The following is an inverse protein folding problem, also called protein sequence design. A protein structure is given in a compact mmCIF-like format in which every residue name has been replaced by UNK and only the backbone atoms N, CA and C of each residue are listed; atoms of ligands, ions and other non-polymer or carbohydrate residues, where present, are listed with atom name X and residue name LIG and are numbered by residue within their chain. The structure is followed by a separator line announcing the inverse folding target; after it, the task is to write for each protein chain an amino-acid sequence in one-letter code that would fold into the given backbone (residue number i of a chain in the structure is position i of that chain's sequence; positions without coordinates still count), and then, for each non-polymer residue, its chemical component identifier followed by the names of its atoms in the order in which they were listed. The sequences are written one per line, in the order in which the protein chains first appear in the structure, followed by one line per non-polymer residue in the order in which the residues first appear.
data_IF_871102571730
#
_entry.id   IF_871102571730
#
_cell.length_a   1.000
_cell.length_b   1.000
_cell.length_c   1.000
_cell.angle_alpha   90.00
_cell.angle_beta   90.00
_cell.angle_gamma   90.00
#
_symmetry.space_group_name_H-M   'P 1'
#
loop_
_entity.id
_entity.type
_entity.pdbx_description
1 polymer ?
#
# COMPACT_ATOMS: atom_id res chain seq x y z
N UNK A 1 2.97 -17.66 50.40
CA UNK A 1 3.93 -17.51 49.54
C UNK A 1 4.68 -18.54 48.93
N UNK A 2 5.08 -18.99 49.73
CA UNK A 2 5.74 -20.84 49.12
C UNK A 2 5.01 -21.02 48.29
N UNK A 3 3.55 -21.65 48.50
CA UNK A 3 2.86 -22.64 47.52
C UNK A 3 3.11 -22.27 46.11
N UNK A 4 2.71 -21.01 45.88
CA UNK A 4 2.69 -20.01 44.74
C UNK A 4 3.89 -20.02 43.63
N UNK A 5 5.29 -20.23 44.28
CA UNK A 5 5.83 -20.18 43.69
C UNK A 5 6.79 -21.26 43.00
N UNK A 6 5.91 -22.52 43.66
CA UNK A 6 6.55 -23.73 43.04
C UNK A 6 5.13 -23.94 42.19
N UNK A 7 4.29 -23.76 42.00
CA UNK A 7 3.14 -24.17 40.97
C UNK A 7 3.62 -23.16 39.64
N UNK A 8 4.19 -22.02 39.82
CA UNK A 8 4.78 -21.11 38.46
C UNK A 8 6.38 -21.66 37.84
N UNK A 9 6.79 -22.26 38.66
CA UNK A 9 7.91 -23.24 38.23
C UNK A 9 7.71 -24.53 37.62
N UNK A 10 6.48 -25.35 38.13
CA UNK A 10 6.11 -26.44 37.73
C UNK A 10 5.73 -26.62 36.18
N UNK A 11 4.90 -25.00 35.84
CA UNK A 11 3.97 -24.80 34.30
C UNK A 11 5.00 -24.20 33.21
N UNK A 12 6.58 -23.52 34.31
CA UNK A 12 7.52 -23.07 33.17
C UNK A 12 8.20 -24.36 32.78
N UNK A 13 8.29 -25.31 33.50
CA UNK A 13 9.05 -27.09 33.55
C UNK A 13 8.28 -27.64 31.91
N UNK A 14 6.96 -27.69 32.61
CA UNK A 14 6.33 -28.31 31.39
C UNK A 14 5.96 -27.88 30.27
N UNK A 15 6.36 -26.56 30.14
CA UNK A 15 6.36 -26.04 28.61
C UNK A 15 7.42 -26.05 28.00
N UNK A 16 8.65 -25.98 28.92
CA UNK A 16 10.43 -26.68 27.90
C UNK A 16 10.69 -27.70 27.27
N UNK A 17 9.43 -29.00 27.98
CA UNK A 17 9.95 -30.29 27.72
C UNK A 17 8.71 -31.02 26.24
N UNK A 18 8.17 -30.34 26.03
CA UNK A 18 7.19 -30.75 24.70
C UNK A 18 7.79 -30.46 23.54
N UNK A 19 8.90 -29.79 22.93
CA UNK A 19 9.26 -29.57 21.47
C UNK A 19 10.33 -30.46 21.69
N UNK A 20 10.55 -31.51 21.22
CA UNK A 20 11.86 -32.49 20.83
C UNK A 20 11.26 -33.45 20.10
N UNK A 21 10.91 -33.19 19.07
CA UNK A 21 10.59 -34.48 17.89
C UNK A 21 10.19 -33.83 16.44
N UNK A 22 11.04 -34.12 15.74
CA UNK A 22 10.53 -34.25 14.03
C UNK A 22 9.75 -33.10 13.70
N UNK A 23 9.80 -32.76 12.48
CA UNK A 23 10.57 -33.33 10.93
C UNK A 23 10.84 -32.27 10.13
N UNK A 24 11.45 -32.31 8.95
CA UNK A 24 12.22 -31.43 8.10
C UNK A 24 11.81 -29.99 7.55
N UNK A 25 13.11 -29.57 8.02
CA UNK A 25 13.13 -28.17 7.69
C UNK A 25 12.55 -27.61 6.10
N UNK A 26 11.20 -27.22 5.84
CA UNK A 26 11.04 -26.03 4.57
C UNK A 26 11.89 -24.94 4.89
N UNK A 27 12.06 -24.68 3.77
CA UNK A 27 12.87 -23.38 3.72
C UNK A 27 12.24 -22.15 4.35
N UNK A 28 12.89 -21.09 5.09
CA UNK A 28 12.29 -20.02 5.82
C UNK A 28 11.81 -19.43 4.45
N UNK A 29 10.43 -19.02 4.22
CA UNK A 29 10.26 -17.87 3.27
C UNK A 29 10.49 -16.86 4.37
N UNK A 30 11.47 -16.10 2.95
CA UNK A 30 11.60 -15.21 3.11
C UNK A 30 10.56 -14.09 2.86
N UNK A 31 10.24 -12.90 4.14
CA UNK A 31 8.95 -12.19 3.57
C UNK A 31 9.92 -10.77 3.24
N UNK A 32 10.22 -10.55 2.43
CA UNK A 32 10.88 -9.30 1.30
C UNK A 32 10.85 -7.85 2.78
N UNK A 33 12.04 -7.99 3.35
CA UNK A 33 11.72 -6.56 3.82
C UNK A 33 11.95 -5.21 2.55
N UNK A 34 11.44 -5.87 1.80
CA UNK A 34 11.96 -4.20 0.42
C UNK A 34 10.50 -3.33 0.30
N UNK A 35 8.97 -4.43 0.93
CA UNK A 35 7.88 -3.35 0.93
C UNK A 35 7.93 -2.22 1.61
N UNK A 36 8.55 -2.14 2.94
CA UNK A 36 9.18 -0.71 3.53
C UNK A 36 10.13 -0.21 3.14
N UNK A 37 10.78 -0.58 2.01
CA UNK A 37 12.29 0.32 1.74
C UNK A 37 12.41 0.80 0.94
N UNK A 38 11.42 0.02 -0.59
CA UNK A 38 11.80 0.83 -1.59
C UNK A 38 11.14 2.13 -2.04
N UNK A 39 10.32 1.98 -0.77
CA UNK A 39 9.35 3.31 -1.27
C UNK A 39 9.69 4.71 -0.11
N UNK A 40 10.36 4.09 0.85
CA UNK A 40 11.24 5.28 1.79
C UNK A 40 12.75 5.79 1.22
N UNK A 41 13.14 5.19 0.58
CA UNK A 41 14.24 5.75 -0.51
C UNK A 41 14.13 6.72 -1.07
N UNK A 42 12.58 6.57 -1.66
CA UNK A 42 12.93 7.95 -2.59
C UNK A 42 11.80 9.74 -1.97
N UNK A 43 11.67 9.51 -0.92
CA UNK A 43 11.39 10.61 -0.08
C UNK A 43 12.34 11.27 0.70
N UNK A 44 13.26 10.69 0.95
CA UNK A 44 14.78 10.88 1.03
C UNK A 44 15.61 11.44 0.55
N UNK A 45 15.25 12.94 -0.01
CA UNK A 45 16.10 13.82 -0.68
C UNK A 45 15.68 15.23 -0.79
N UNK A 46 15.76 15.73 0.80
CA UNK A 46 15.44 17.44 1.20
C UNK A 46 16.73 17.91 1.71
N UNK A 47 17.58 17.92 1.17
CA UNK A 47 18.72 19.22 1.91
C UNK A 47 18.52 20.45 1.25
N UNK A 48 18.36 21.28 2.44
CA UNK A 48 18.29 22.80 1.43
C UNK A 48 19.58 23.07 1.53
N UNK A 49 20.13 23.80 0.18
CA UNK A 49 20.10 25.17 0.26
C UNK A 49 20.66 26.16 -1.23
N UNK A 50 19.89 27.07 -1.48
CA UNK A 50 20.52 28.26 -1.85
C UNK A 50 19.99 28.05 -3.65
N UNK A 51 19.17 29.02 -4.26
CA UNK A 51 19.69 29.84 -5.43
C UNK A 51 20.17 29.70 -6.64
N UNK A 52 19.20 29.35 -7.73
CA UNK A 52 18.96 30.24 -8.93
C UNK A 52 17.61 29.90 -9.78
N UNK A 53 17.44 31.09 -10.15
CA UNK A 53 16.16 30.72 -11.31
C UNK A 53 16.56 29.45 -12.58
N UNK A 54 15.44 29.14 -12.81
CA UNK A 54 14.54 28.78 -13.87
C UNK A 54 13.41 28.41 -14.09
N UNK A 55 12.56 29.16 -14.80
CA UNK A 55 11.22 28.69 -15.54
C UNK A 55 10.80 27.52 -15.99
N UNK A 56 9.32 27.05 -15.39
CA UNK A 56 8.37 25.75 -16.43
C UNK A 56 7.26 25.82 -15.98
N UNK A 57 6.46 26.65 -16.70
CA UNK A 57 5.18 26.57 -17.04
C UNK A 57 4.36 25.40 -17.02
N UNK A 58 3.52 25.47 -16.28
CA UNK A 58 2.46 24.04 -16.51
C UNK A 58 1.15 24.69 -16.35
N UNK A 59 0.26 24.99 -16.95
CA UNK A 59 -0.90 26.10 -17.31
C UNK A 59 -1.86 25.34 -17.14
N UNK A 60 -2.33 25.38 -15.95
CA UNK A 60 -3.84 25.10 -15.70
C UNK A 60 -4.96 25.69 -16.28
N UNK A 61 -5.88 24.96 -17.50
CA UNK A 61 -7.11 25.88 -18.27
C UNK A 61 -8.01 24.69 -17.42
N UNK A 62 -9.09 25.66 -16.22
CA UNK A 62 -10.43 25.75 -16.04
C UNK A 62 -11.17 26.06 -16.94
N UNK A 63 -12.27 24.96 -17.39
CA UNK A 63 -13.03 25.20 -18.93
C UNK A 63 -14.33 26.17 -17.50
N UNK A 64 -14.74 27.18 -16.80
CA UNK A 64 -15.93 27.25 -16.55
C UNK A 64 -17.12 27.42 -18.41
N UNK A 65 -18.60 26.96 -17.85
CA UNK A 65 -19.13 27.67 -18.69
C UNK A 65 -20.68 26.79 -17.95
N UNK A 66 -21.43 27.76 -16.93
CA UNK A 66 -22.54 27.97 -16.44
C UNK A 66 -23.07 29.12 -17.73
N UNK A 67 -24.03 28.97 -18.23
CA UNK A 67 -25.01 30.01 -18.73
C UNK A 67 -26.43 29.49 -18.74
N UNK A 68 -26.90 30.37 -17.81
CA UNK A 68 -28.67 30.33 -17.12
C UNK A 68 -29.32 30.45 -18.93
N UNK A 69 -30.37 29.68 -18.72
CA UNK A 69 -31.77 30.85 -18.94
C UNK A 69 -32.30 30.48 -19.95
N UNK A 70 -34.02 30.29 -19.81
CA UNK A 70 -34.69 30.10 -20.55
C UNK A 70 -35.22 28.89 -21.37
N UNK A 71 -36.72 28.56 -21.87
CA UNK A 71 -37.96 28.39 -20.60
C UNK A 71 -39.07 27.57 -21.07
N UNK A 72 -39.66 26.97 -20.27
CA UNK A 72 -40.91 26.38 -20.45
C UNK A 72 -41.91 25.75 -21.63
N UNK A 73 -42.12 24.73 -21.24
CA UNK A 73 -43.78 24.04 -21.37
C UNK A 73 -44.90 24.40 -22.10
N UNK A 74 -45.72 24.08 -22.92
CA UNK A 74 -46.81 23.92 -22.16
C UNK A 74 -47.96 22.39 -23.07
N UNK A 75 -48.65 21.66 -21.87
CA UNK A 75 -49.31 20.64 -22.10
C UNK A 75 -50.72 20.70 -23.24
N UNK A 76 -51.22 18.97 -23.25
CA UNK A 76 -52.18 18.91 -24.16
C UNK A 76 -52.55 19.03 -25.64
N UNK A 77 -52.71 18.03 -26.23
CA UNK A 77 -54.11 17.40 -25.88
C UNK A 77 -54.03 15.51 -26.19
N UNK A 78 -55.55 15.48 -25.65
CA UNK A 78 -55.96 13.94 -25.50
C UNK A 78 -55.94 12.62 -26.31
N UNK A 79 -56.43 11.97 -25.54
CA UNK A 79 -56.62 10.22 -25.97
C UNK A 79 -57.11 10.50 -27.14
N UNK A 80 -57.31 9.35 -27.95
CA UNK A 80 -57.99 8.60 -28.81
C UNK A 80 -57.97 7.64 -28.84
N UNK A 81 -58.25 6.50 -28.63
CA UNK A 81 -59.08 4.96 -27.95
C UNK A 81 -59.11 4.73 -29.53
N UNK A 82 -58.33 3.51 -30.11
CA UNK A 82 -58.47 2.83 -30.98
C UNK A 82 -58.19 1.25 -31.59
N UNK A 83 -58.42 0.26 -30.74
CA UNK A 83 -57.96 -1.16 -30.98
C UNK A 83 -58.82 -1.33 -32.03
N UNK A 84 -58.51 -2.62 -33.15
CA UNK A 84 -57.15 -3.78 -32.81
C UNK A 84 -56.39 -4.07 -34.26
N UNK A 85 -55.90 -5.16 -34.32
CA UNK A 85 -55.76 -6.35 -33.70
C UNK A 85 -54.48 -7.11 -33.27
N UNK A 86 -53.58 -7.91 -32.37
CA UNK A 86 -53.03 -9.08 -31.88
C UNK A 86 -52.31 -9.67 -33.46
N UNK A 87 -50.83 -9.78 -32.54
CA UNK A 87 -50.06 -10.59 -33.41
C UNK A 87 -48.69 -10.12 -32.57
N UNK A 88 -47.64 -10.99 -32.18
CA UNK A 88 -46.72 -11.25 -31.54
C UNK A 88 -46.15 -10.51 -30.20
N UNK A 89 -46.89 -10.80 -28.96
CA UNK A 89 -47.15 -10.74 -27.43
C UNK A 89 -46.99 -12.43 -27.16
N UNK A 90 -46.08 -13.39 -27.71
CA UNK A 90 -45.74 -14.58 -26.59
C UNK A 90 -44.18 -14.99 -26.52
N UNK A 91 -43.20 -14.42 -25.87
CA UNK A 91 -41.90 -14.61 -25.98
C UNK A 91 -41.57 -14.11 -24.68
N UNK A 92 -41.44 -14.91 -23.40
CA UNK A 92 -40.56 -14.55 -22.18
C UNK A 92 -41.67 -14.12 -21.29
N UNK A 93 -42.63 -14.77 -20.83
CA UNK A 93 -43.33 -14.73 -19.53
C UNK A 93 -43.30 -16.17 -18.61
N UNK A 94 -42.40 -16.71 -18.21
CA UNK A 94 -42.41 -18.01 -17.23
C UNK A 94 -40.84 -18.03 -17.11
N UNK A 95 -40.05 -17.67 -15.45
CA UNK A 95 -38.96 -18.26 -14.68
C UNK A 95 -38.57 -17.30 -13.90
N UNK A 96 -39.56 -17.01 -12.88
CA UNK A 96 -39.16 -16.51 -12.03
C UNK A 96 -40.06 -16.46 -10.76
N UNK A 97 -39.70 -17.54 -10.07
CA UNK A 97 -39.19 -17.79 -8.37
C UNK A 97 -38.96 -19.31 -7.49
N UNK A 98 -37.51 -18.50 -6.94
CA UNK A 98 -37.09 -19.60 -5.96
C UNK A 98 -35.66 -19.40 -6.40
N UNK A 99 -34.64 -18.46 -6.72
CA UNK A 99 -33.26 -18.44 -5.74
C UNK A 99 -32.79 -17.01 -6.28
N UNK A 100 -33.27 -15.81 -5.83
CA UNK A 100 -33.23 -14.34 -5.34
C UNK A 100 -31.54 -13.96 -5.44
N UNK A 101 -31.26 -15.30 -3.98
CA UNK A 101 -30.05 -14.49 -3.51
C UNK A 101 -28.76 -14.82 -3.78
N UNK A 102 -28.78 -16.08 -4.67
CA UNK A 102 -27.36 -16.21 -4.87
C UNK A 102 -27.07 -16.28 -6.74
N UNK A 103 -28.42 -15.12 -7.29
CA UNK A 103 -28.53 -14.39 -9.07
C UNK A 103 -27.85 -13.51 -8.72
N UNK A 104 -28.21 -12.81 -7.46
CA UNK A 104 -27.98 -11.37 -6.97
C UNK A 104 -26.22 -11.21 -6.92
N UNK A 105 -25.69 -11.94 -6.24
CA UNK A 105 -24.15 -12.66 -6.43
C UNK A 105 -23.54 -12.52 -7.84
N UNK A 106 -24.17 -13.57 -8.32
CA UNK A 106 -23.48 -14.29 -9.66
C UNK A 106 -23.58 -12.90 -10.68
N UNK A 107 -24.65 -11.75 -10.61
CA UNK A 107 -24.67 -10.30 -11.99
C UNK A 107 -23.95 -9.62 -11.07
N UNK A 108 -23.62 -9.33 -9.75
CA UNK A 108 -22.61 -8.55 -9.28
C UNK A 108 -21.22 -8.87 -9.75
N UNK A 109 -20.73 -9.72 -9.72
CA UNK A 109 -19.69 -10.66 -9.63
C UNK A 109 -19.31 -10.16 -11.39
N UNK A 110 -19.94 -10.40 -12.14
CA UNK A 110 -20.14 -10.14 -13.52
C UNK A 110 -19.43 -8.94 -13.77
N UNK A 111 -20.00 -8.07 -13.00
CA UNK A 111 -19.79 -6.39 -13.82
C UNK A 111 -17.84 -5.97 -13.25
N UNK A 112 -17.14 -7.19 -12.27
CA UNK A 112 -15.87 -6.43 -12.40
C UNK A 112 -14.60 -7.44 -12.12
N UNK A 113 -13.78 -6.81 -13.17
CA UNK A 113 -12.17 -6.92 -13.52
C UNK A 113 -11.99 -7.87 -11.93
N UNK A 114 -11.82 -6.85 -11.50
CA UNK A 114 -11.28 -7.05 -9.92
C UNK A 114 -12.40 -6.42 -9.08
N UNK A 115 -12.59 -7.29 -8.34
CA UNK A 115 -13.57 -7.41 -6.62
C UNK A 115 -13.00 -6.43 -5.87
N UNK A 116 -13.45 -5.67 -5.25
CA UNK A 116 -13.29 -4.63 -4.17
C UNK A 116 -13.18 -5.57 -2.81
N UNK A 117 -12.07 -5.44 -2.30
CA UNK A 117 -11.66 -6.68 -1.12
C UNK A 117 -11.64 -5.73 0.27
N UNK A 118 -12.20 -5.66 1.23
CA UNK A 118 -11.68 -5.41 2.43
C UNK A 118 -11.21 -5.86 3.14
N UNK A 119 -9.14 -5.62 3.15
CA UNK A 119 -8.52 -6.31 3.56
C UNK A 119 -8.53 -6.08 5.63
N UNK A 120 -8.18 -6.92 6.09
CA UNK A 120 -8.22 -6.78 7.86
C UNK A 120 -7.23 -5.90 8.27
N UNK A 121 -8.07 -5.29 9.34
CA UNK A 121 -6.50 -4.67 10.17
C UNK A 121 -5.47 -5.27 10.29
N UNK A 122 -4.37 -4.75 10.77
CA UNK A 122 -2.91 -5.51 10.97
C UNK A 122 -3.25 -5.76 12.61
N UNK A 123 -3.08 -6.76 12.92
CA UNK A 123 -2.50 -7.38 14.53
C UNK A 123 -1.34 -6.58 15.10
N UNK A 124 -1.47 -6.39 16.30
CA UNK A 124 -0.15 -6.04 16.91
C UNK A 124 0.89 -6.91 16.87
N UNK A 125 1.03 -7.93 16.65
CA UNK A 125 2.15 -8.99 16.49
C UNK A 125 2.77 -8.93 15.13
N UNK A 126 2.11 -8.33 14.10
CA UNK A 126 2.48 -7.88 12.55
C UNK A 126 2.43 -6.53 11.85
N UNK A 127 2.56 -5.81 13.39
CA UNK A 127 2.71 -4.27 13.51
C UNK A 127 4.73 -4.53 13.62
N UNK A 128 4.46 -5.29 14.99
CA UNK A 128 5.73 -5.65 16.03
C UNK A 128 6.76 -5.69 14.48
N UNK A 129 6.42 -7.16 14.27
CA UNK A 129 7.20 -7.45 13.24
C UNK A 129 8.16 -6.94 12.37
N UNK A 130 6.52 -5.79 11.82
CA UNK A 130 6.99 -4.97 10.29
C UNK A 130 8.44 -3.76 11.32
N UNK A 131 7.93 -3.65 12.08
CA UNK A 131 8.66 -2.20 13.02
C UNK A 131 10.31 -3.02 12.76
N UNK A 132 10.43 -4.16 13.95
CA UNK A 132 11.51 -4.48 14.06
C UNK A 132 12.26 -4.55 12.88
N UNK A 133 11.74 -5.17 11.68
CA UNK A 133 12.89 -5.51 10.28
C UNK A 133 13.31 -3.85 9.83
N UNK A 134 12.85 -2.60 10.23
CA UNK A 134 13.46 -1.28 10.00
C UNK A 134 15.01 -1.09 10.04
N UNK A 135 15.69 -0.66 9.42
CA UNK A 135 17.17 -0.42 9.52
C UNK A 135 17.74 0.18 10.54
N UNK A 136 16.33 1.89 10.60
CA UNK A 136 17.11 2.74 11.76
C UNK A 136 16.45 2.26 13.45
N UNK A 137 15.52 1.44 13.36
CA UNK A 137 15.18 0.72 14.63
C UNK A 137 15.69 -0.40 14.82
N UNK A 138 16.38 -1.13 14.23
CA UNK A 138 18.11 -2.32 14.34
C UNK A 138 19.33 -1.44 14.67
N UNK A 139 19.51 -0.40 14.08
CA UNK A 139 20.55 0.01 14.13
C UNK A 139 20.82 1.39 15.32
N UNK A 140 19.62 2.01 15.69
CA UNK A 140 19.19 2.24 17.15
C UNK A 140 19.21 1.46 18.33
N UNK A 141 18.94 -0.07 18.02
CA UNK A 141 18.80 -0.95 19.19
C UNK A 141 20.44 -1.54 19.93
N UNK A 142 21.50 -1.44 18.46
CA UNK A 142 22.65 -1.94 17.89
C UNK A 142 23.75 -0.83 19.05
N UNK A 143 23.02 0.58 18.93
CA UNK A 143 23.52 1.80 19.54
C UNK A 143 23.32 1.61 21.36
N UNK A 144 21.93 1.19 21.27
CA UNK A 144 21.98 1.33 22.84
C UNK A 144 22.53 -0.26 23.89
N UNK A 145 22.63 -1.57 22.78
CA UNK A 145 23.52 -2.02 23.61
C UNK A 145 25.63 -2.02 23.36
N UNK A 146 25.43 -1.09 22.77
CA UNK A 146 27.04 -0.75 22.87
C UNK A 146 27.30 0.32 23.78
N UNK A 147 26.48 1.27 23.97
CA UNK A 147 26.76 2.44 25.03
C UNK A 147 25.98 1.38 26.47
N UNK A 148 25.40 0.60 26.43
CA UNK A 148 24.80 -0.04 27.66
C UNK A 148 26.07 -1.19 28.05
N UNK A 149 27.05 -1.83 27.43
CA UNK A 149 28.39 -2.33 26.99
C UNK A 149 29.65 -1.24 28.23
N UNK A 150 29.30 -0.23 27.63
CA UNK A 150 30.14 0.47 28.01
C UNK A 150 29.81 1.14 29.97
N UNK A 151 28.12 1.58 29.80
CA UNK A 151 27.99 1.97 30.91
C UNK A 151 28.05 0.98 31.54
N UNK A 152 27.22 -0.37 31.60
CA UNK A 152 26.91 -1.47 32.65
C UNK A 152 27.97 -2.31 33.01
N UNK A 153 29.04 -2.24 31.47
CA UNK A 153 29.59 -3.60 31.39
C UNK A 153 28.88 -5.12 31.04
N UNK A 154 27.45 -4.41 30.71
CA UNK A 154 26.37 -5.94 29.94
C UNK A 154 25.92 -5.24 28.79
N UNK A 155 25.80 -5.67 27.72
CA UNK A 155 24.93 -5.04 26.56
C UNK A 155 23.61 -5.64 26.64
N UNK A 156 22.95 -6.47 27.46
CA UNK A 156 21.95 -6.63 27.16
C UNK A 156 21.39 -6.16 28.31
N UNK A 157 21.95 -5.15 29.26
CA UNK A 157 21.31 -4.86 30.61
C UNK A 157 19.73 -3.93 30.42
N UNK A 158 19.64 -3.37 29.15
CA UNK A 158 18.51 -3.03 29.06
C UNK A 158 17.70 -3.20 27.87
N UNK A 159 17.84 -5.18 27.37
CA UNK A 159 16.54 -5.21 26.47
C UNK A 159 15.49 -5.55 27.21
N UNK A 160 14.92 -5.78 28.47
CA UNK A 160 13.63 -5.81 28.78
C UNK A 160 13.04 -4.44 28.74
N UNK A 161 13.81 -3.77 28.40
CA UNK A 161 13.41 -1.68 29.00
C UNK A 161 12.98 -1.57 27.25
N UNK A 162 13.78 -2.22 26.32
CA UNK A 162 13.29 -2.00 25.09
C UNK A 162 12.19 -2.56 24.42
N UNK A 163 11.88 -3.66 25.08
CA UNK A 163 11.29 -4.94 24.29
C UNK A 163 9.51 -3.43 25.31
N UNK A 164 9.83 -3.35 26.39
CA UNK A 164 8.96 -2.52 26.95
C UNK A 164 8.94 -1.01 25.99
N UNK A 165 9.90 -0.40 25.27
CA UNK A 165 9.42 0.60 24.17
C UNK A 165 8.32 -0.07 23.04
N UNK A 166 9.27 -1.07 22.52
CA UNK A 166 8.69 -1.60 21.47
C UNK A 166 7.20 -1.50 21.70
N UNK A 167 6.57 -1.70 22.90
CA UNK A 167 5.19 -1.74 23.16
C UNK A 167 4.12 -0.78 23.43
N UNK A 168 5.20 0.31 24.14
CA UNK A 168 4.70 1.22 24.05
C UNK A 168 6.34 2.61 24.40
N UNK A 169 5.96 3.23 22.86
CA UNK A 169 7.05 4.50 23.07
C UNK A 169 6.92 4.87 23.47
N UNK A 170 6.11 6.01 24.01
CA UNK A 170 6.26 6.68 25.05
C UNK A 170 6.71 6.68 26.31
N UNK A 171 6.92 5.61 26.69
CA UNK A 171 7.86 5.02 27.94
C UNK A 171 9.35 5.16 28.20
N UNK A 172 9.60 5.11 26.41
CA UNK A 172 10.88 5.52 26.02
C UNK A 172 11.49 7.07 26.65
N UNK A 173 10.92 7.97 26.37
CA UNK A 173 11.11 9.30 27.29
C UNK A 173 11.03 9.28 28.88
N UNK A 174 10.32 8.44 29.42
CA UNK A 174 10.62 8.02 30.99
C UNK A 174 11.89 7.22 31.02
N UNK A 175 12.40 6.35 30.04
CA UNK A 175 13.15 5.43 30.57
C UNK A 175 14.89 6.50 30.22
N UNK A 176 14.68 7.16 29.24
CA UNK A 176 16.08 8.18 28.76
C UNK A 176 16.30 9.23 30.24
N UNK A 177 15.39 9.85 30.57
CA UNK A 177 15.23 10.59 31.88
C UNK A 177 15.71 9.96 32.98
N UNK A 178 14.93 8.80 33.36
CA UNK A 178 15.48 8.60 34.77
C UNK A 178 16.95 7.46 33.96
N UNK A 179 17.59 7.37 32.74
CA UNK A 179 18.98 6.96 32.65
C UNK A 179 19.35 8.45 32.87
N UNK A 180 19.37 9.37 32.19
CA UNK A 180 20.34 10.78 32.56
C UNK A 180 20.25 11.03 33.91
N UNK A 181 19.27 11.31 35.12
CA UNK A 181 19.04 11.57 36.32
C UNK A 181 20.15 10.31 37.33
N UNK A 182 19.37 9.12 37.00
CA UNK A 182 19.86 8.03 38.08
C UNK A 182 19.86 6.89 36.96
N UNK A 183 20.74 6.69 36.52
CA UNK A 183 21.68 5.70 35.80
C UNK A 183 21.83 4.36 36.39
N UNK A 184 21.76 4.29 37.47
CA UNK A 184 22.31 2.89 38.99
C UNK A 184 21.10 2.82 39.17
N UNK A 185 19.84 3.72 38.83
CA UNK A 185 18.37 2.82 38.75
C UNK A 185 18.28 1.24 37.94
N UNK A 186 19.17 1.68 37.15
CA UNK A 186 18.93 -0.05 35.80
C UNK A 186 20.10 -0.45 36.47
N UNK A 187 21.26 -0.26 36.87
CA UNK A 187 22.47 -1.24 37.41
C UNK A 187 23.45 -0.33 37.72
N UNK A 188 24.30 -1.35 38.19
CA UNK A 188 25.66 -0.83 38.70
C UNK A 188 26.70 0.01 37.23
N UNK A 189 26.95 0.93 37.70
CA UNK A 189 28.33 1.41 36.32
C UNK A 189 29.73 1.06 36.54
N UNK A 190 29.98 0.35 35.30
CA UNK A 190 30.99 0.25 34.84
C UNK A 190 32.16 0.41 35.81
N UNK A 191 32.86 -0.69 36.25
CA UNK A 191 34.22 -0.28 37.31
C UNK A 191 34.11 0.41 38.59
N UNK A 192 34.77 0.76 39.29
CA UNK A 192 34.81 1.08 40.74
C UNK A 192 34.61 2.50 41.18
N UNK A 193 34.23 2.95 42.07
CA UNK A 193 34.37 4.42 42.77
C UNK A 193 35.04 4.46 44.10
N UNK A 194 35.97 4.17 44.71
CA UNK A 194 36.40 3.58 46.10
C UNK A 194 37.10 5.01 46.75
N UNK A 195 36.51 5.52 48.20
CA UNK A 195 36.80 6.83 48.37
C UNK A 195 36.84 7.80 47.48
N UNK A 196 35.97 8.31 46.97
CA UNK A 196 36.47 9.17 46.42
C UNK A 196 36.73 9.11 44.39
N UNK A 197 38.25 8.23 44.86
CA UNK A 197 38.65 7.72 43.82
C UNK A 197 37.64 6.96 42.57
N UNK A 198 38.01 7.35 41.02
CA UNK A 198 37.41 6.65 40.56
C UNK A 198 38.02 6.32 39.36
N UNK A 199 37.98 4.49 39.18
CA UNK A 199 38.58 4.15 37.74
C UNK A 199 39.04 4.71 36.19
N UNK A 200 39.70 4.21 35.60
CA UNK A 200 39.39 5.19 34.08
C UNK A 200 38.00 3.91 33.45
N UNK A 201 37.67 2.98 33.70
CA UNK A 201 36.05 1.95 33.38
C UNK A 201 35.17 3.13 34.16
N UNK A 202 34.83 3.35 35.06
CA UNK A 202 34.06 4.34 35.70
C UNK A 202 34.02 5.73 35.16
N UNK A 203 35.20 6.07 35.17
CA UNK A 203 34.98 7.62 34.13
C UNK A 203 34.58 7.42 33.02
N UNK A 204 34.61 6.69 32.10
CA UNK A 204 33.67 6.58 30.61
C UNK A 204 32.55 5.96 30.97
N UNK A 205 32.46 5.19 32.01
CA UNK A 205 30.83 5.01 32.18
C UNK A 205 29.98 6.24 32.49
N UNK A 206 30.15 7.24 33.00
CA UNK A 206 29.96 8.03 33.89
C UNK A 206 29.89 8.96 32.65
N UNK A 207 30.83 9.75 31.81
CA UNK A 207 30.58 10.38 30.51
C UNK A 207 29.60 9.74 29.43
N UNK A 208 29.23 8.31 29.39
CA UNK A 208 28.17 7.93 27.83
C UNK A 208 26.96 7.50 28.82
N UNK A 209 26.95 8.05 29.85
CA UNK A 209 25.23 8.11 30.33
C UNK A 209 24.18 8.92 29.45
N UNK A 210 24.75 10.44 29.33
CA UNK A 210 24.32 11.03 28.29
C UNK A 210 24.13 10.41 26.75
N UNK A 211 24.90 9.99 26.35
CA UNK A 211 24.43 9.40 24.82
C UNK A 211 24.00 8.04 24.82
N UNK A 212 23.78 7.24 26.14
CA UNK A 212 22.41 5.82 26.59
C UNK A 212 21.49 6.58 26.68
N UNK A 213 21.46 8.10 27.56
CA UNK A 213 19.62 8.09 27.33
C UNK A 213 19.24 8.86 25.88
N UNK A 214 20.14 9.76 25.31
CA UNK A 214 20.13 9.81 23.60
C UNK A 214 19.85 8.86 23.10
N UNK A 215 20.58 7.75 23.17
CA UNK A 215 19.77 6.64 21.93
C UNK A 215 18.45 6.10 22.85
N UNK A 216 18.28 5.82 24.12
CA UNK A 216 17.10 5.71 24.09
C UNK A 216 15.60 6.36 23.88
N UNK A 217 15.46 7.57 23.74
CA UNK A 217 14.89 8.76 23.36
C UNK A 217 15.00 8.35 21.83
N UNK A 218 16.11 7.83 21.15
CA UNK A 218 15.96 8.00 19.68
C UNK A 218 15.24 6.71 19.33
N UNK A 219 15.68 5.74 19.99
CA UNK A 219 15.02 4.59 19.56
C UNK A 219 13.52 4.15 19.63
N UNK A 220 12.93 5.09 20.56
CA UNK A 220 11.61 5.37 21.10
C UNK A 220 10.89 6.34 20.21
N UNK A 221 11.32 7.05 19.50
CA UNK A 221 11.02 8.26 18.67
C UNK A 221 10.90 7.63 17.03
N UNK A 222 11.94 6.45 16.29
CA UNK A 222 12.00 5.40 15.89
C UNK A 222 10.82 4.56 15.64
N UNK A 223 10.85 3.51 16.84
CA UNK A 223 9.85 2.92 17.04
C UNK A 223 8.57 3.70 16.85
N UNK A 224 7.85 4.69 17.54
CA UNK A 224 6.98 5.06 16.85
C UNK A 224 6.77 5.70 15.52
N UNK A 225 7.35 6.19 15.26
CA UNK A 225 7.68 6.89 13.84
C UNK A 225 7.47 5.49 12.45
N UNK A 226 8.03 4.47 12.73
CA UNK A 226 8.25 3.00 12.25
C UNK A 226 6.41 2.39 12.37
N UNK A 227 5.86 2.49 13.52
CA UNK A 227 4.55 1.85 13.93
C UNK A 227 3.78 3.03 12.96
N UNK A 228 3.74 3.95 13.17
CA UNK A 228 2.75 4.91 12.11
C UNK A 228 2.62 5.19 10.66
N UNK A 229 4.03 4.58 10.15
CA UNK A 229 4.41 4.33 9.00
C UNK A 229 3.92 2.91 8.45
N UNK A 230 3.75 1.70 9.33
CA UNK A 230 3.53 0.87 9.24
C UNK A 230 1.85 0.87 8.72
N UNK A 231 0.94 1.47 9.69
CA UNK A 231 -0.26 1.69 9.87
C UNK A 231 -1.29 2.66 8.77
N UNK A 232 0.09 3.74 8.48
CA UNK A 232 -0.63 4.14 6.88
C UNK A 232 -0.28 3.92 5.56
N UNK A 233 1.32 2.78 5.75
CA UNK A 233 0.75 2.37 4.41
C UNK A 233 0.10 1.04 4.57
N UNK A 234 -0.53 0.50 5.66
CA UNK A 234 -1.66 -0.77 5.13
C UNK A 234 -3.24 0.03 4.95
N UNK A 235 -3.28 1.43 5.65
CA UNK A 235 -4.37 2.00 5.28
C UNK A 235 -4.44 2.25 3.87
N UNK A 236 -3.48 2.69 3.37
CA UNK A 236 -3.35 3.00 1.61
C UNK A 236 -3.82 1.75 0.90
N UNK A 237 -3.05 0.86 1.21
CA UNK A 237 -3.54 -0.76 0.90
C UNK A 237 -4.70 -0.87 1.10
N UNK A 238 -5.01 -1.00 2.48
CA UNK A 238 -6.62 -1.46 2.17
C UNK A 238 -7.92 -0.44 1.39
N UNK A 239 -7.31 1.30 1.27
CA UNK A 239 -8.24 2.01 0.98
C UNK A 239 -8.13 1.54 -0.86
N UNK A 240 -6.96 1.23 -1.55
CA UNK A 240 -6.47 0.65 -2.73
C UNK A 240 -7.05 -0.67 -3.38
N UNK A 241 -7.46 -1.74 -2.53
CA UNK A 241 -7.64 -2.88 -2.07
C UNK A 241 -9.07 -2.94 -2.02
N UNK A 242 -9.73 -1.70 -1.63
CA UNK A 242 -11.44 -1.57 -1.55
C UNK A 242 -11.88 -0.71 -2.88
N UNK A 243 -11.16 -0.64 -3.23
CA UNK A 243 -11.54 0.30 -4.70
C UNK A 243 -12.03 -1.17 -6.10
N UNK A 244 -12.98 -1.37 -6.44
CA UNK A 244 -13.37 -2.42 -7.93
C UNK A 244 -12.47 -1.57 -9.02
N UNK A 245 -12.43 -2.66 -9.70
CA UNK A 245 -11.63 -2.54 -11.53
C UNK A 245 -13.18 -3.37 -12.25
N UNK A 246 -13.99 -1.95 -13.11
CA UNK A 246 -14.97 -2.68 -13.79
C UNK A 246 -14.41 -3.52 -14.88
N UNK A 247 -14.98 -4.95 -15.30
CA UNK A 247 -15.07 -4.59 -16.45
C UNK A 247 -15.09 -3.62 -17.70
N UNK A 248 -14.36 -4.09 -18.65
CA UNK A 248 -14.80 -2.77 -20.48
C UNK A 248 -15.57 -3.27 -20.48
N UNK A 249 -16.64 -2.42 -21.19
CA UNK A 249 -17.75 -2.43 -22.08
C UNK A 249 -17.45 -3.77 -23.32
N UNK A 250 -18.08 -4.45 -23.72
CA UNK A 250 -18.06 -5.89 -24.86
C UNK A 250 -17.43 -5.13 -25.89
N UNK A 251 -17.86 -3.75 -26.31
CA UNK A 251 -17.95 -3.11 -27.80
C UNK A 251 -16.22 -2.58 -27.70
N UNK A 252 -15.72 -2.44 -26.74
CA UNK A 252 -14.60 -1.51 -26.20
C UNK A 252 -13.40 -3.34 -26.37
N UNK A 253 -14.00 -4.09 -25.69
CA UNK A 253 -13.13 -5.39 -25.34
C UNK A 253 -13.15 -6.05 -26.41
N UNK A 254 -13.94 -6.03 -27.28
CA UNK A 254 -13.78 -6.71 -29.10
C UNK A 254 -13.23 -5.92 -29.51
N UNK A 255 -13.25 -4.73 -29.66
CA UNK A 255 -11.88 -3.94 -30.35
C UNK A 255 -10.71 -3.99 -30.07
N UNK A 256 -10.23 -4.46 -28.69
CA UNK A 256 -8.57 -4.60 -28.12
C UNK A 256 -8.56 -6.27 -28.41
N UNK A 257 -9.22 -6.72 -28.90
CA UNK A 257 -9.16 -8.00 -29.72
C UNK A 257 -9.36 -8.53 -30.51
N UNK A 258 -9.14 -7.25 -31.39
CA UNK A 258 -9.06 -7.01 -33.17
C UNK A 258 -7.55 -7.49 -33.20
N UNK A 259 -7.39 -7.31 -34.46
CA UNK A 259 -5.92 -7.08 -34.94
C UNK A 259 -5.70 -5.71 -35.06
N UNK A 260 -4.16 -5.49 -34.64
CA UNK A 260 -4.06 -3.77 -34.82
C UNK A 260 -4.26 -3.01 -35.95
N UNK A 261 -4.52 -3.99 -37.09
CA UNK A 261 -4.79 -3.10 -38.21
C UNK A 261 -6.08 -3.28 -38.73
N UNK A 262 -7.21 -4.01 -37.72
CA UNK A 262 -8.56 -3.42 -37.93
C UNK A 262 -8.71 -2.11 -36.38
N UNK A 263 -7.88 -2.49 -35.48
CA UNK A 263 -8.54 -1.34 -34.28
C UNK A 263 -8.15 -0.01 -35.25
N UNK A 264 -7.22 0.00 -35.96
CA UNK A 264 -7.25 1.86 -36.63
C UNK A 264 -8.39 2.33 -37.25
N UNK A 265 -9.19 1.25 -37.84
CA UNK A 265 -10.68 1.55 -38.92
C UNK A 265 -11.29 1.39 -37.62
N UNK A 266 -11.21 1.01 -36.55
CA UNK A 266 -12.71 0.94 -35.32
C UNK A 266 -12.15 2.37 -34.29
N UNK A 267 -11.28 2.71 -34.15
CA UNK A 267 -11.28 3.96 -34.13
C UNK A 267 -11.54 5.09 -34.75
N UNK A 268 -11.96 5.00 -36.30
CA UNK A 268 -12.87 5.77 -37.00
C UNK A 268 -13.89 5.60 -36.89
N UNK A 269 -14.68 4.42 -36.95
CA UNK A 269 -15.55 4.25 -37.26
C UNK A 269 -16.80 4.49 -35.79
N UNK A 270 -16.30 4.10 -34.29
CA UNK A 270 -16.80 4.26 -33.42
C UNK A 270 -16.46 5.78 -32.77
N UNK A 271 -17.69 6.69 -32.16
CA UNK A 271 -17.27 7.47 -31.44
C UNK A 271 -16.10 7.56 -30.43
N UNK A 272 -14.82 8.24 -31.53
CA UNK A 272 -13.79 8.27 -31.07
C UNK A 272 -13.80 8.64 -29.06
N UNK A 273 -14.08 9.94 -29.27
CA UNK A 273 -14.49 10.14 -27.79
C UNK A 273 -15.14 9.22 -26.44
N UNK A 274 -16.11 8.61 -26.79
CA UNK A 274 -16.91 7.32 -26.19
C UNK A 274 -15.22 6.39 -25.91
N UNK A 275 -14.76 5.63 -26.94
CA UNK A 275 -13.90 4.63 -26.43
C UNK A 275 -12.82 5.61 -25.69
N UNK A 276 -12.56 6.92 -26.58
CA UNK A 276 -10.88 6.94 -25.35
C UNK A 276 -11.25 7.62 -23.57
N UNK A 277 -13.14 7.53 -23.52
CA UNK A 277 -13.22 8.63 -22.12
C UNK A 277 -13.27 6.97 -21.55
N UNK A 278 -13.62 5.48 -22.30
CA UNK A 278 -13.87 4.49 -21.32
C UNK A 278 -13.23 3.59 -20.91
N UNK A 279 -11.28 3.67 -22.05
CA UNK A 279 -10.00 3.50 -22.13
C UNK A 279 -9.02 4.26 -20.38
N UNK A 280 -9.57 5.54 -20.76
CA UNK A 280 -9.12 6.42 -20.00
C UNK A 280 -9.70 6.12 -18.23
N UNK A 281 -10.88 5.95 -18.90
CA UNK A 281 -11.61 5.78 -16.96
C UNK A 281 -11.09 3.91 -16.44
N UNK A 282 -10.86 3.21 -17.25
CA UNK A 282 -10.52 1.58 -16.72
C UNK A 282 -8.53 1.93 -16.42
N UNK A 283 -8.40 2.73 -17.10
CA UNK A 283 -6.39 2.75 -17.10
C UNK A 283 -6.54 3.80 -15.50
N UNK A 284 -7.10 4.74 -15.39
CA UNK A 284 -7.63 5.54 -14.25
C UNK A 284 -7.53 4.29 -12.65
N UNK A 285 -8.99 3.31 -12.83
CA UNK A 285 -9.47 2.41 -12.43
C UNK A 285 -8.48 1.36 -12.22
N UNK A 286 -7.12 1.11 -12.64
CA UNK A 286 -6.33 0.31 -12.96
C UNK A 286 -5.03 0.73 -11.57
N UNK A 287 -4.68 2.26 -11.93
CA UNK A 287 -3.28 2.77 -11.34
C UNK A 287 -3.96 3.36 -9.74
N UNK A 288 -5.15 3.22 -9.69
CA UNK A 288 -6.07 3.46 -8.53
C UNK A 288 -5.88 2.30 -7.45
N UNK A 289 -6.06 1.58 -8.14
CA UNK A 289 -6.13 -0.14 -7.67
C UNK A 289 -4.75 -0.45 -7.32
N UNK A 290 -3.65 -0.60 -8.38
CA UNK A 290 -1.96 -0.88 -8.26
C UNK A 290 -0.95 0.36 -7.19
N UNK A 291 -0.37 -0.48 -6.29
CA UNK A 291 0.77 0.54 -6.40
C UNK A 291 2.09 0.39 -7.51
N UNK A 292 2.92 1.00 -7.18
CA UNK A 292 4.35 1.60 -8.46
C UNK A 292 4.21 0.21 -8.32
N UNK A 293 4.64 -0.43 -7.60
CA UNK A 293 4.76 -1.80 -7.63
C UNK A 293 5.00 -2.94 -8.64
N UNK A 294 3.23 -2.65 -8.55
CA UNK A 294 1.88 -3.48 -9.04
C UNK A 294 2.36 -3.15 -10.92
N UNK A 295 2.43 -1.72 -10.70
CA UNK A 295 2.57 -1.17 -12.30
C UNK A 295 3.50 -1.42 -13.20
N UNK A 296 4.94 -1.74 -12.27
CA UNK A 296 6.12 -2.34 -12.87
C UNK A 296 5.75 -3.84 -13.41
N UNK A 297 5.57 -4.24 -12.29
CA UNK A 297 5.22 -5.80 -12.94
C UNK A 297 4.22 -5.95 -14.05
N UNK A 298 3.72 -5.05 -14.03
CA UNK A 298 2.69 -5.07 -15.24
C UNK A 298 3.74 -4.96 -16.68
N UNK A 299 4.21 -3.82 -16.39
CA UNK A 299 5.43 -3.44 -17.56
C UNK A 299 6.34 -4.29 -17.99
N UNK A 300 6.80 -4.99 -16.95
CA UNK A 300 7.82 -6.13 -17.00
C UNK A 300 7.09 -7.39 -17.14
N UNK A 301 6.13 -7.69 -17.27
CA UNK A 301 4.72 -8.99 -17.54
C UNK A 301 5.26 -9.94 -16.35
N UNK A 302 5.73 -9.35 -15.30
CA UNK A 302 5.84 -10.41 -14.30
C UNK A 302 4.62 -10.88 -13.65
N UNK A 303 4.04 -11.90 -14.11
CA UNK A 303 2.48 -12.14 -13.79
C UNK A 303 2.35 -12.87 -12.61
N UNK A 304 3.81 -13.54 -11.86
CA UNK A 304 3.92 -14.54 -11.39
C UNK A 304 3.85 -13.49 -9.58
N UNK A 305 5.13 -12.64 -9.52
CA UNK A 305 4.75 -11.69 -8.57
C UNK A 305 3.79 -10.83 -8.22
N UNK A 306 3.15 -10.47 -9.80
CA UNK A 306 2.04 -9.43 -9.66
C UNK A 306 0.70 -10.38 -8.84
N UNK A 307 0.74 -11.77 -9.22
CA UNK A 307 -0.48 -12.45 -8.70
C UNK A 307 -0.34 -12.57 -7.02
N UNK A 308 1.36 -12.69 -6.85
CA UNK A 308 1.45 -12.97 -5.14
C UNK A 308 1.14 -11.54 -4.35
N UNK A 309 1.39 -10.76 -5.22
CA UNK A 309 1.22 -9.26 -4.70
C UNK A 309 -0.23 -8.69 -4.25
N UNK A 310 -0.99 -9.24 -4.99
CA UNK A 310 -1.88 -8.60 -5.28
C UNK A 310 -3.44 -9.67 -4.83
N UNK A 311 -3.20 -10.92 -4.39
CA UNK A 311 -3.50 -12.18 -3.84
C UNK A 311 -4.87 -12.44 -5.08
N UNK A 312 -4.25 -12.51 -5.76
CA UNK A 312 -5.11 -13.08 -7.29
C UNK A 312 -4.59 -14.49 -7.73
N UNK A 313 -4.93 -15.18 -8.42
CA UNK A 313 -4.56 -16.49 -9.18
C UNK A 313 -3.75 -15.84 -10.26
N UNK A 314 -2.71 -16.70 -10.93
CA UNK A 314 -1.64 -16.29 -11.98
C UNK A 314 -2.36 -16.03 -13.08
N UNK A 315 -3.40 -16.92 -13.93
CA UNK A 315 -4.30 -17.06 -15.22
C UNK A 315 -5.02 -15.51 -15.19
N UNK A 316 -5.45 -14.79 -13.66
CA UNK A 316 -5.97 -13.17 -14.04
C UNK A 316 -5.38 -12.45 -13.64
N UNK A 317 -3.78 -13.07 -13.04
CA UNK A 317 -2.77 -11.49 -13.39
C UNK A 317 -2.40 -11.99 -15.08
N UNK A 318 -2.15 -12.91 -15.71
CA UNK A 318 -1.95 -12.73 -17.27
C UNK A 318 -2.80 -12.59 -17.72
N UNK A 319 -4.46 -12.33 -17.54
CA UNK A 319 -5.22 -11.90 -18.26
C UNK A 319 -5.51 -10.05 -18.05
N UNK A 320 -5.28 -9.84 -16.59
CA UNK A 320 -4.87 -8.28 -16.48
C UNK A 320 -3.60 -7.57 -16.83
N UNK A 321 -2.56 -8.69 -16.68
CA UNK A 321 -0.98 -7.95 -18.05
C UNK A 321 -1.69 -7.62 -19.38
N UNK A 322 -2.11 -8.86 -20.05
CA UNK A 322 -2.55 -8.64 -21.30
C UNK A 322 -3.68 -7.87 -21.35
N UNK A 323 -4.73 -7.34 -20.77
CA UNK A 323 -5.91 -6.09 -20.70
C UNK A 323 -5.38 -5.12 -20.76
N UNK A 324 -4.50 -4.72 -19.96
CA UNK A 324 -3.80 -3.41 -19.59
C UNK A 324 -3.21 -3.39 -20.56
N UNK A 325 -1.83 -3.79 -21.29
CA UNK A 325 -1.65 -3.99 -22.07
C UNK A 325 -1.77 -3.08 -23.21
N UNK A 326 -2.80 -4.05 -24.12
CA UNK A 326 -3.70 -3.80 -25.12
C UNK A 326 -4.80 -2.48 -25.05
N UNK A 327 -5.14 -2.08 -23.81
CA UNK A 327 -5.59 -0.77 -22.88
C UNK A 327 -4.87 0.14 -23.30
N UNK A 328 -3.61 0.46 -22.91
CA UNK A 328 -2.55 1.70 -22.98
C UNK A 328 -1.71 1.67 -24.72
N UNK A 329 -1.80 0.39 -25.40
CA UNK A 329 -1.36 0.45 -26.48
C UNK A 329 -2.39 1.56 -27.64
N UNK A 330 -3.95 0.92 -27.57
CA UNK A 330 -4.89 1.58 -28.43
C UNK A 330 -5.14 2.95 -27.71
N UNK A 331 -4.94 2.80 -26.24
CA UNK A 331 -5.08 4.72 -25.69
C UNK A 331 -3.85 5.41 -26.31
N UNK A 332 -2.65 4.91 -26.42
CA UNK A 332 -1.66 5.73 -26.76
C UNK A 332 -1.58 6.38 -28.30
N UNK A 333 -2.01 4.98 -29.15
CA UNK A 333 -2.39 5.36 -30.70
C UNK A 333 -3.47 6.49 -30.61
N UNK A 334 -4.62 6.33 -29.72
CA UNK A 334 -6.05 7.61 -30.11
C UNK A 334 -4.93 9.20 -29.97
N UNK A 335 -3.83 9.33 -28.68
CA UNK A 335 -3.13 10.23 -28.44
C UNK A 335 -2.24 10.91 -29.90
N UNK A 336 -1.18 10.15 -30.72
CA UNK A 336 -0.30 10.43 -31.68
C UNK A 336 -1.33 11.25 -33.06
N UNK A 337 -1.94 10.63 -33.27
CA UNK A 337 -2.90 11.56 -34.17
C UNK A 337 -3.22 12.55 -34.47
N UNK A 338 -2.68 13.68 -34.38
CA UNK A 338 -2.81 15.13 -34.28
C UNK A 338 -2.93 15.12 -35.76
N UNK A 339 -4.09 15.52 -36.13
CA UNK A 339 -3.87 16.26 -37.70
C UNK A 339 -2.78 17.01 -39.05
N UNK A 340 -1.81 16.29 -39.09
CA UNK A 340 -1.15 17.27 -40.12
C UNK A 340 -1.68 17.84 -41.16
N UNK A 341 -1.56 19.55 -41.08
CA UNK A 341 -1.94 20.17 -41.76
C UNK A 341 -1.05 20.28 -43.27
N UNK A 342 -2.04 19.74 -43.72
CA UNK A 342 -1.03 19.69 -45.41
C UNK A 342 -1.18 21.17 -45.87
N UNK A 343 -0.06 21.36 -46.00
CA UNK A 343 0.36 22.79 -46.32
C UNK A 343 -0.49 22.53 -48.16
N UNK A 344 -1.58 23.37 -48.29
CA UNK A 344 -1.95 23.61 -49.33
C UNK A 344 -0.65 23.95 -50.98
N UNK A 345 -0.82 23.34 -51.41
CA UNK A 345 0.23 23.64 -52.91
C UNK A 345 -0.54 24.88 -53.30
N UNK A 346 -0.03 26.02 -53.58
CA UNK A 346 -0.37 27.25 -54.42
C UNK A 346 0.33 26.75 -55.95
N UNK A 347 -0.86 26.39 -56.72
CA UNK A 347 -0.30 26.14 -58.01
C UNK A 347 -0.98 28.00 -58.11
N UNK A 348 0.17 28.65 -58.62
CA UNK A 348 0.05 30.04 -59.51
C UNK A 348 0.63 29.80 -60.58
N UNK A 349 -0.45 30.14 -61.76
CA UNK A 349 -0.64 29.83 -63.66
C UNK A 349 -0.22 30.91 -63.64
#
# INVERSE_FOLDING_TARGET
MLKAKQIVSKVLNRNLNKNIAIDKVEEPIYYESSDLYEEITHTEEITHTKEVDNVSIYENTSFSSDSDGYNSEPDFYENVNIAPPKSSNMVYANFNTRNSNYMNQVKEDSKYFLNGKRLPSLTEEEIIKKVLCNPSVREQKKEIKCLAGIVFGNSEQLNHQMEQIISDPEFGKLLSNTMRTSPKSFAKLAGFKKFGIKSPKRRTAEKHTLNLSMAIREYATTIKYSKDLVLEHHREKQKRFSRPVYMLNKDVEDILNLPPSIQATALHKINSTYLKKELTTFLNQINDRLSKRERTMIKNGDHKMLAKSMDISEQQSKKLIKLVTKAKNLHNGIKSKKPSNQKGIAITG
#
